data_IF_656328999349
#
_entry.id   IF_656328999349
#
_cell.length_a   1.000
_cell.length_b   1.000
_cell.length_c   1.000
_cell.angle_alpha   90.00
_cell.angle_beta   90.00
_cell.angle_gamma   90.00
#
_symmetry.space_group_name_H-M   'P 1'
#
loop_
_entity.id
_entity.type
_entity.pdbx_description
1 polymer ?
#
# COMPACT_ATOMS: atom_id res chain seq x y z
N UNK A 1 31.63 5.79 -11.55
CA UNK A 1 31.49 4.61 -10.97
C UNK A 1 32.11 3.29 -11.94
N UNK A 2 32.82 2.33 -11.58
CA UNK A 2 33.49 1.26 -12.28
C UNK A 2 32.21 0.42 -13.22
N UNK A 3 32.88 -0.38 -13.83
CA UNK A 3 31.46 -1.12 -13.92
C UNK A 3 31.40 -2.66 -13.56
N UNK A 4 31.86 -2.79 -12.91
CA UNK A 4 32.03 -4.41 -12.10
C UNK A 4 31.24 -4.03 -11.11
N UNK A 5 31.25 -2.88 -10.05
CA UNK A 5 30.08 -2.44 -9.08
C UNK A 5 29.16 -2.60 -9.96
N UNK A 6 28.88 -1.78 -10.57
CA UNK A 6 27.55 -1.81 -11.56
C UNK A 6 26.82 -3.06 -12.14
N UNK A 7 27.78 -3.96 -12.13
CA UNK A 7 27.00 -5.44 -12.51
C UNK A 7 26.92 -6.09 -11.43
N UNK A 8 27.65 -5.98 -10.09
CA UNK A 8 27.25 -6.59 -8.86
C UNK A 8 26.13 -5.72 -8.35
N UNK A 9 25.92 -4.58 -8.51
CA UNK A 9 24.46 -4.39 -8.00
C UNK A 9 23.26 -5.27 -8.87
N UNK A 10 23.24 -4.71 -10.35
CA UNK A 10 22.54 -5.58 -10.95
C UNK A 10 22.21 -7.15 -10.53
N UNK A 11 23.28 -7.98 -10.29
CA UNK A 11 23.21 -9.30 -9.73
C UNK A 11 22.63 -8.90 -8.25
N UNK A 12 22.96 -8.17 -7.37
CA UNK A 12 22.36 -8.08 -6.28
C UNK A 12 20.83 -8.09 -6.40
N UNK A 13 20.38 -7.12 -6.85
CA UNK A 13 18.88 -6.53 -7.75
C UNK A 13 18.43 -8.00 -8.13
N UNK A 14 18.91 -8.31 -9.61
CA UNK A 14 18.38 -9.56 -9.77
C UNK A 14 18.62 -10.97 -8.40
N UNK A 15 19.39 -10.81 -7.69
CA UNK A 15 19.16 -12.01 -6.96
C UNK A 15 17.74 -11.83 -5.61
N UNK A 16 17.72 -10.70 -5.55
CA UNK A 16 16.25 -10.03 -4.28
C UNK A 16 15.20 -10.54 -5.52
N UNK A 17 15.52 -10.65 -6.38
CA UNK A 17 13.74 -10.37 -7.01
C UNK A 17 13.72 -11.62 -8.01
N UNK A 18 14.56 -12.95 -7.73
CA UNK A 18 14.92 -14.53 -8.11
C UNK A 18 14.86 -14.89 -6.89
N UNK A 19 14.55 -14.73 -5.77
CA UNK A 19 14.10 -15.72 -4.34
C UNK A 19 12.93 -15.69 -4.21
N UNK A 20 12.82 -17.23 -4.92
CA UNK A 20 11.12 -17.54 -5.05
C UNK A 20 10.53 -16.95 -3.83
N UNK A 21 9.26 -16.54 -4.00
CA UNK A 21 7.97 -17.10 -3.07
C UNK A 21 7.90 -18.95 -2.83
N UNK A 22 8.43 -19.26 -1.77
CA UNK A 22 7.91 -20.45 -1.16
C UNK A 22 7.28 -20.60 -0.34
N UNK A 23 5.91 -20.34 -0.71
CA UNK A 23 4.76 -20.18 -0.04
C UNK A 23 5.41 -21.97 0.99
N UNK A 24 5.46 -21.10 2.16
CA UNK A 24 5.82 -21.97 4.00
C UNK A 24 4.29 -22.38 4.28
N UNK A 25 3.63 -23.22 4.16
CA UNK A 25 2.31 -23.90 4.78
C UNK A 25 2.63 -24.04 6.16
N UNK A 26 1.66 -23.50 6.72
CA UNK A 26 1.03 -24.21 7.58
C UNK A 26 1.81 -25.32 8.91
N UNK A 27 2.17 -24.27 9.81
CA UNK A 27 2.87 -25.41 11.24
C UNK A 27 1.73 -25.26 11.88
N UNK A 28 1.34 -26.30 12.39
CA UNK A 28 0.23 -26.87 13.37
C UNK A 28 0.70 -26.86 14.53
N UNK A 29 -0.16 -26.18 15.74
CA UNK A 29 0.52 -26.12 17.52
C UNK A 29 0.39 -28.28 17.91
N UNK A 30 1.60 -28.48 17.96
CA UNK A 30 1.70 -30.17 19.09
C UNK A 30 1.30 -29.70 20.64
N UNK A 31 0.15 -30.34 20.69
CA UNK A 31 -0.20 -30.22 22.22
C UNK A 31 0.32 -31.50 22.75
N UNK A 32 1.71 -31.26 23.69
CA UNK A 32 2.09 -32.03 24.34
C UNK A 32 1.72 -31.85 25.83
N UNK A 33 1.45 -32.85 26.26
CA UNK A 33 0.43 -33.75 27.41
C UNK A 33 1.49 -33.71 28.47
N UNK A 34 1.87 -33.89 30.05
CA UNK A 34 2.08 -34.20 30.43
C UNK A 34 2.04 -34.13 32.10
N UNK A 35 1.30 -34.47 32.98
CA UNK A 35 1.64 -34.80 33.86
C UNK A 35 2.98 -34.79 34.83
N UNK A 36 3.11 -34.85 36.16
CA UNK A 36 2.22 -34.66 37.41
C UNK A 36 2.64 -34.11 38.23
N UNK A 37 1.86 -33.58 39.59
CA UNK A 37 2.42 -33.79 41.27
C UNK A 37 2.92 -32.63 41.97
N UNK A 38 2.88 -31.87 42.64
CA UNK A 38 3.45 -31.60 43.91
C UNK A 38 2.94 -30.34 44.18
N UNK A 39 2.13 -30.03 45.13
CA UNK A 39 0.71 -29.77 46.05
C UNK A 39 1.80 -28.46 46.70
N UNK A 40 1.20 -27.30 47.22
CA UNK A 40 0.36 -26.80 48.50
C UNK A 40 -0.50 -25.84 48.63
N UNK A 41 -1.25 -26.11 49.55
CA UNK A 41 -2.99 -25.56 49.79
C UNK A 41 -2.78 -24.46 50.91
N UNK A 42 -2.91 -23.08 50.35
CA UNK A 42 -3.85 -22.27 51.37
C UNK A 42 -4.63 -20.90 50.88
N UNK A 43 -6.16 -21.14 51.66
CA UNK A 43 -6.69 -20.14 51.64
C UNK A 43 -7.96 -19.73 50.80
N UNK A 44 -8.79 -20.60 50.10
CA UNK A 44 -10.22 -19.48 50.07
C UNK A 44 -10.67 -18.98 50.50
N UNK A 45 -10.85 -17.43 50.03
CA UNK A 45 -12.10 -16.64 49.82
C UNK A 45 -13.22 -16.60 49.26
N UNK A 46 -14.35 -16.60 49.17
CA UNK A 46 -15.03 -17.07 47.96
C UNK A 46 -15.06 -15.50 46.77
N UNK A 47 -14.47 -16.06 45.85
CA UNK A 47 -14.10 -14.42 45.29
C UNK A 47 -15.59 -14.39 44.19
N UNK A 48 -15.80 -13.68 44.13
CA UNK A 48 -17.24 -13.87 42.79
C UNK A 48 -16.96 -14.22 41.82
N UNK A 49 -17.64 -15.10 41.21
CA UNK A 49 -17.59 -15.45 39.85
C UNK A 49 -17.31 -15.01 38.80
N UNK A 50 -16.27 -14.74 37.85
CA UNK A 50 -16.06 -14.19 36.45
C UNK A 50 -17.62 -14.25 35.99
N UNK A 51 -17.97 -12.97 35.96
CA UNK A 51 -19.10 -13.06 34.42
C UNK A 51 -18.56 -13.69 33.49
N UNK A 52 -18.98 -14.38 32.64
CA UNK A 52 -18.62 -14.98 31.18
C UNK A 52 -19.02 -13.88 30.77
N UNK A 53 -18.54 -12.89 29.70
CA UNK A 53 -18.51 -11.66 28.66
C UNK A 53 -18.84 -12.57 28.02
N UNK A 54 -20.83 -11.89 27.76
CA UNK A 54 -21.49 -12.98 26.73
C UNK A 54 -20.79 -12.79 25.37
N UNK A 55 -20.78 -13.61 24.54
CA UNK A 55 -19.53 -13.07 23.24
C UNK A 55 -20.53 -12.79 22.77
N UNK A 56 -20.41 -11.42 22.03
CA UNK A 56 -21.04 -10.55 21.07
C UNK A 56 -21.83 -11.38 19.24
N UNK A 57 -22.94 -11.40 20.17
CA UNK A 57 -23.40 -12.62 18.60
C UNK A 57 -23.20 -11.62 17.04
N UNK A 58 -22.39 -12.99 16.13
CA UNK A 58 -21.70 -11.74 15.22
C UNK A 58 -22.87 -11.16 14.20
N UNK A 59 -22.62 -9.61 13.92
CA UNK A 59 -23.36 -9.33 13.27
C UNK A 59 -23.79 -9.88 11.59
N UNK A 60 -24.78 -10.11 11.25
CA UNK A 60 -25.63 -10.92 9.91
C UNK A 60 -25.08 -10.14 8.93
N UNK A 61 -24.37 -10.97 7.79
CA UNK A 61 -24.23 -9.74 6.55
C UNK A 61 -25.56 -9.86 5.62
N UNK A 62 -25.25 -8.66 5.17
CA UNK A 62 -25.98 -7.92 4.11
C UNK A 62 -26.13 -9.55 2.85
N UNK A 63 -27.46 -9.69 1.99
CA UNK A 63 -26.69 -10.36 0.53
C UNK A 63 -25.28 -9.99 -0.47
N UNK A 64 -25.40 -8.41 -0.22
CA UNK A 64 -24.24 -7.94 -0.98
C UNK A 64 -23.20 -8.17 -0.56
N UNK A 65 -23.12 -7.98 0.81
CA UNK A 65 -21.34 -8.63 1.23
C UNK A 65 -21.17 -9.85 1.56
N UNK A 66 -22.33 -10.89 1.27
CA UNK A 66 -21.81 -12.38 0.97
C UNK A 66 -21.46 -12.15 -0.57
N UNK A 67 -21.83 -11.38 -1.12
CA UNK A 67 -21.16 -11.91 -3.14
C UNK A 67 -19.92 -11.38 -2.61
N UNK A 68 -19.86 -10.00 -2.00
CA UNK A 68 -18.14 -9.46 -2.15
C UNK A 68 -17.17 -10.61 -1.73
N UNK A 69 -17.84 -10.80 -0.23
CA UNK A 69 -16.79 -12.22 0.07
C UNK A 69 -16.39 -13.53 -0.52
N UNK A 70 -17.25 -13.87 -1.59
CA UNK A 70 -17.16 -14.70 -2.72
C UNK A 70 -16.33 -14.68 -3.58
N UNK A 71 -16.08 -12.84 -4.21
CA UNK A 71 -15.07 -12.98 -4.94
C UNK A 71 -13.40 -12.48 -4.16
N UNK A 72 -13.47 -12.75 -2.98
CA UNK A 72 -11.95 -12.66 -2.42
C UNK A 72 -11.03 -13.98 -1.76
N UNK A 73 -10.16 -13.52 -2.41
CA UNK A 73 -9.16 -14.95 -2.71
C UNK A 73 -8.30 -14.96 -1.22
N UNK A 74 -8.23 -13.65 -0.82
CA UNK A 74 -7.05 -13.56 -0.16
C UNK A 74 -7.54 -13.43 1.71
N UNK A 75 -7.34 -14.29 2.12
CA UNK A 75 -8.02 -14.14 3.82
C UNK A 75 -7.99 -13.25 4.43
N UNK A 76 -6.83 -12.42 3.99
CA UNK A 76 -6.30 -10.96 4.53
C UNK A 76 -7.66 -9.52 4.11
N UNK A 77 -7.64 -9.57 2.93
CA UNK A 77 -8.98 -8.55 2.55
C UNK A 77 -10.16 -9.29 2.89
N UNK A 78 -10.21 -10.57 3.20
CA UNK A 78 -11.40 -11.27 3.27
C UNK A 78 -11.64 -10.66 5.28
N UNK A 79 -10.88 -10.92 6.00
CA UNK A 79 -10.68 -10.18 6.89
C UNK A 79 -10.90 -9.14 7.41
N UNK A 80 -10.36 -8.22 6.71
CA UNK A 80 -10.45 -6.70 6.12
C UNK A 80 -11.80 -5.92 6.34
N UNK A 81 -12.81 -6.75 5.12
CA UNK A 81 -14.48 -6.42 4.55
C UNK A 81 -15.13 -6.97 6.27
N UNK A 82 -14.83 -8.33 6.84
CA UNK A 82 -15.92 -8.37 7.77
C UNK A 82 -15.57 -7.48 9.25
N UNK A 83 -14.10 -6.79 9.27
CA UNK A 83 -13.82 -6.47 10.47
C UNK A 83 -14.31 -4.59 10.32
N UNK A 84 -14.50 -4.04 8.82
CA UNK A 84 -14.90 -3.23 8.36
C UNK A 84 -16.53 -2.99 8.54
N UNK A 85 -17.37 -4.43 8.22
CA UNK A 85 -18.80 -4.82 8.21
C UNK A 85 -18.92 -4.55 9.64
N UNK A 86 -18.13 -5.37 10.68
CA UNK A 86 -18.62 -5.42 11.94
C UNK A 86 -18.23 -4.04 13.03
N UNK A 87 -17.29 -3.53 12.53
CA UNK A 87 -16.97 -2.32 13.12
C UNK A 87 -17.43 -1.03 12.94
N UNK A 88 -17.44 -0.93 11.66
CA UNK A 88 -17.74 0.33 11.35
C UNK A 88 -19.37 0.42 10.34
N UNK A 89 -20.30 0.65 11.11
CA UNK A 89 -21.74 0.38 10.49
C UNK A 89 -21.62 1.70 9.18
N UNK A 90 -21.22 2.93 9.19
CA UNK A 90 -21.12 3.54 7.95
C UNK A 90 -20.57 3.81 6.99
N UNK A 91 -19.85 2.36 7.10
CA UNK A 91 -18.78 1.90 5.85
C UNK A 91 -19.59 1.07 4.86
N UNK A 92 -20.62 0.25 5.98
CA UNK A 92 -21.34 -0.99 4.79
C UNK A 92 -21.85 -0.53 3.65
N UNK A 93 -22.67 0.97 3.37
CA UNK A 93 -22.47 1.41 1.95
C UNK A 93 -21.23 1.37 1.08
N UNK A 94 -20.55 1.47 1.45
CA UNK A 94 -19.30 1.48 0.22
C UNK A 94 -18.45 0.12 0.48
N UNK A 95 -18.78 -0.75 1.42
CA UNK A 95 -18.76 -2.28 1.14
C UNK A 95 -19.70 -2.70 -0.18
N UNK A 96 -20.99 -2.61 0.04
CA UNK A 96 -21.42 -3.15 -0.91
C UNK A 96 -21.25 -2.09 -2.67
N UNK A 97 -21.42 -0.77 -2.62
CA UNK A 97 -21.09 -0.03 -3.64
C UNK A 97 -19.57 -0.61 -4.33
N UNK A 98 -18.79 -0.94 -4.01
CA UNK A 98 -17.24 -0.96 -4.34
C UNK A 98 -17.27 -2.42 -4.37
N UNK A 99 -16.02 -2.80 -5.32
CA UNK A 99 -15.51 -4.27 -5.34
C UNK A 99 -14.19 -4.55 -4.31
N UNK A 100 -14.08 -5.73 -3.76
CA UNK A 100 -13.23 -6.12 -2.72
C UNK A 100 -11.73 -4.88 -3.08
N UNK A 101 -11.40 -4.17 -1.76
CA UNK A 101 -9.71 -3.91 -2.02
C UNK A 101 -9.08 -5.07 -1.71
N UNK A 102 -8.19 -4.84 -2.86
CA UNK A 102 -6.97 -5.84 -2.77
C UNK A 102 -5.61 -5.01 -2.91
N UNK A 103 -4.96 -5.82 -2.34
CA UNK A 103 -3.49 -5.07 -2.30
C UNK A 103 -2.45 -6.05 -2.27
N UNK A 104 -1.65 -6.00 -3.47
CA UNK A 104 -0.36 -6.98 -4.03
C UNK A 104 0.63 -6.10 -3.86
N UNK A 105 1.54 -6.98 -3.34
CA UNK A 105 3.13 -6.57 -3.19
C UNK A 105 3.63 -5.84 -4.24
N UNK A 106 4.37 -4.96 -4.39
CA UNK A 106 5.21 -4.01 -5.71
C UNK A 106 6.34 -4.21 -4.82
N UNK A 107 7.09 -3.90 -5.86
CA UNK A 107 8.96 -3.32 -5.97
C UNK A 107 8.83 -2.05 -5.26
N UNK A 108 9.35 -1.70 -4.10
CA UNK A 108 9.25 -0.29 -3.17
C UNK A 108 9.45 0.60 -4.26
N UNK A 109 10.93 0.29 -4.96
CA UNK A 109 11.41 1.59 -5.75
C UNK A 109 10.34 1.85 -6.58
N UNK A 110 9.94 1.49 -7.38
CA UNK A 110 8.65 1.45 -8.69
C UNK A 110 7.37 2.07 -8.13
N UNK A 111 7.09 1.60 -6.69
CA UNK A 111 5.96 2.53 -6.12
C UNK A 111 6.29 3.14 -5.63
N UNK A 112 7.75 3.76 -4.94
CA UNK A 112 8.07 5.28 -4.60
C UNK A 112 8.31 6.04 -5.70
N UNK A 113 8.16 5.74 -6.78
CA UNK A 113 8.35 6.17 -7.91
C UNK A 113 6.93 7.29 -8.46
N UNK A 114 6.35 5.62 -8.32
CA UNK A 114 4.74 6.11 -8.81
C UNK A 114 4.36 6.64 -7.63
N UNK A 115 4.57 7.07 -6.34
CA UNK A 115 4.04 8.10 -5.51
C UNK A 115 3.72 9.18 -5.63
N UNK A 116 5.27 9.42 -5.87
CA UNK A 116 5.45 10.63 -6.20
C UNK A 116 5.13 11.21 -7.31
N UNK A 117 5.30 10.44 -8.45
CA UNK A 117 4.09 11.01 -9.74
C UNK A 117 3.00 11.54 -9.06
N UNK A 118 2.18 10.77 -8.55
CA UNK A 118 0.60 10.81 -7.94
C UNK A 118 0.80 12.10 -7.01
N UNK A 119 1.76 13.11 -6.28
CA UNK A 119 1.98 13.63 -5.59
C UNK A 119 0.88 15.12 -6.37
N UNK A 120 0.10 15.45 -5.90
CA UNK A 120 -0.59 17.34 -6.03
C UNK A 120 -1.32 16.53 -7.15
N UNK A 121 -1.62 15.68 -7.93
CA UNK A 121 -2.59 15.37 -9.65
C UNK A 121 -3.56 14.59 -9.48
N UNK A 122 -4.66 14.97 -10.41
CA UNK A 122 -5.74 13.90 -10.25
C UNK A 122 -4.99 12.50 -10.56
N UNK A 123 -5.48 11.19 -10.54
CA UNK A 123 -5.28 10.22 -10.19
C UNK A 123 -5.02 9.82 -12.15
N UNK A 124 -6.13 10.51 -13.31
CA UNK A 124 -6.09 10.79 -14.29
C UNK A 124 -4.65 10.95 -15.14
N UNK A 125 -4.34 12.50 -14.49
CA UNK A 125 -3.30 13.14 -14.55
C UNK A 125 -1.82 12.11 -14.66
N UNK A 126 -2.10 11.90 -13.39
CA UNK A 126 -0.88 10.92 -12.69
C UNK A 126 -0.70 9.55 -13.41
N UNK A 127 -1.91 8.78 -13.83
CA UNK A 127 -1.99 7.92 -15.06
C UNK A 127 -0.85 8.05 -16.42
N UNK A 128 -1.82 9.39 -16.51
CA UNK A 128 -0.76 10.16 -18.51
C UNK A 128 0.48 10.03 -18.09
N UNK A 129 0.57 10.80 -16.88
CA UNK A 129 1.90 10.84 -16.63
C UNK A 129 2.94 9.78 -16.43
N UNK A 130 2.30 8.86 -15.61
CA UNK A 130 2.98 7.27 -15.79
C UNK A 130 3.56 6.52 -16.89
N UNK A 131 2.32 6.24 -18.00
CA UNK A 131 2.53 5.98 -18.96
C UNK A 131 3.67 6.29 -19.78
N UNK A 132 3.44 7.73 -19.99
CA UNK A 132 4.77 8.39 -20.53
C UNK A 132 6.34 8.23 -19.80
N UNK A 133 6.47 7.89 -18.54
CA UNK A 133 7.65 7.78 -17.74
C UNK A 133 7.46 6.48 -18.63
N UNK A 134 7.07 5.42 -18.14
CA UNK A 134 7.45 3.79 -18.45
C UNK A 134 8.11 3.93 -20.00
N UNK A 135 7.65 4.43 -21.40
CA UNK A 135 7.59 4.72 -22.52
C UNK A 135 9.05 4.85 -22.63
N UNK A 136 8.78 6.46 -21.96
CA UNK A 136 10.51 7.26 -22.23
C UNK A 136 11.72 6.70 -21.75
N UNK A 137 11.39 5.78 -20.32
CA UNK A 137 12.44 4.79 -19.87
C UNK A 137 12.95 3.71 -20.88
N UNK A 138 11.78 2.96 -21.42
CA UNK A 138 12.08 1.44 -22.76
C UNK A 138 12.81 2.26 -23.57
N UNK A 139 12.80 3.68 -24.23
CA UNK A 139 12.97 4.23 -25.54
C UNK A 139 14.83 4.77 -25.12
N UNK A 140 15.22 4.96 -23.41
CA UNK A 140 16.27 5.56 -23.36
C UNK A 140 17.08 4.14 -23.21
N UNK A 141 16.37 3.39 -22.44
CA UNK A 141 17.49 2.64 -21.87
C UNK A 141 16.70 0.90 -22.09
N UNK A 142 16.71 0.43 -22.88
CA UNK A 142 15.85 -0.62 -23.18
C UNK A 142 15.82 -2.16 -22.39
N UNK A 143 15.07 -2.39 -21.52
CA UNK A 143 15.20 -3.65 -20.54
C UNK A 143 14.93 -2.53 -18.94
N UNK A 144 15.04 -1.34 -19.02
CA UNK A 144 14.88 -0.40 -17.74
C UNK A 144 13.69 -0.29 -17.06
N UNK A 145 12.50 -1.01 -17.77
CA UNK A 145 11.06 -1.46 -17.23
C UNK A 145 10.95 -2.91 -17.59
N UNK A 146 10.85 -3.90 -16.76
CA UNK A 146 10.14 -5.07 -16.88
C UNK A 146 9.29 -5.30 -16.05
N UNK A 147 8.94 -6.24 -17.15
CA UNK A 147 7.48 -7.18 -16.43
C UNK A 147 7.48 -8.82 -16.29
N UNK A 148 8.62 -8.94 -15.65
CA UNK A 148 8.80 -10.29 -14.98
C UNK A 148 7.59 -11.27 -15.01
N UNK A 149 6.85 -11.35 -14.24
CA UNK A 149 5.19 -11.35 -14.19
C UNK A 149 4.33 -10.06 -13.55
N UNK A 150 3.15 -10.02 -13.38
CA UNK A 150 2.67 -9.04 -12.93
C UNK A 150 2.93 -8.72 -11.33
N UNK A 151 3.50 -8.25 -11.17
CA UNK A 151 3.63 -6.24 -11.11
C UNK A 151 4.76 -6.11 -11.88
N UNK A 152 4.68 -4.63 -13.00
CA UNK A 152 6.10 -4.32 -13.17
C UNK A 152 6.79 -3.57 -12.59
N UNK A 153 7.69 -3.35 -12.56
CA UNK A 153 9.32 -3.35 -12.18
C UNK A 153 10.34 -2.38 -12.84
N UNK A 154 10.45 -1.53 -11.67
CA UNK A 154 11.56 -0.57 -12.92
C UNK A 154 12.77 -0.72 -11.70
N UNK A 155 13.91 -0.31 -12.83
CA UNK A 155 15.49 -0.55 -12.55
C UNK A 155 16.21 0.76 -12.26
N UNK A 156 16.09 0.75 -11.08
CA UNK A 156 16.97 2.02 -10.36
C UNK A 156 18.47 2.29 -11.11
N UNK A 157 18.87 1.34 -11.69
CA UNK A 157 20.52 1.23 -11.54
C UNK A 157 20.41 2.38 -13.40
N UNK A 158 19.68 1.71 -13.96
CA UNK A 158 18.79 2.68 -15.26
C UNK A 158 18.46 3.92 -15.15
N UNK A 159 17.67 4.43 -14.09
CA UNK A 159 17.25 5.64 -14.31
C UNK A 159 18.46 6.31 -13.37
N UNK A 160 18.89 5.83 -12.37
CA UNK A 160 20.58 6.61 -11.89
C UNK A 160 21.12 6.96 -12.67
N UNK A 161 21.69 6.43 -13.63
CA UNK A 161 22.57 6.28 -15.13
C UNK A 161 22.22 7.32 -15.78
N UNK A 162 20.88 7.88 -16.12
CA UNK A 162 20.43 9.15 -16.58
C UNK A 162 21.76 10.18 -16.37
N UNK A 163 21.59 11.24 -17.83
CA UNK A 163 22.55 12.13 -17.30
C UNK A 163 21.86 13.21 -16.61
N UNK A 164 20.67 13.34 -16.63
CA UNK A 164 20.20 14.18 -16.19
C UNK A 164 18.45 14.18 -15.55
N UNK A 165 18.01 15.27 -15.15
CA UNK A 165 16.18 15.16 -14.89
C UNK A 165 15.41 15.88 -15.90
N UNK A 166 16.28 16.64 -16.92
CA UNK A 166 16.09 17.27 -18.00
C UNK A 166 15.04 16.15 -19.31
N UNK A 167 15.61 15.03 -19.02
CA UNK A 167 15.34 13.80 -19.95
C UNK A 167 13.75 13.40 -19.66
N UNK A 168 13.60 13.43 -18.48
CA UNK A 168 12.16 12.88 -17.41
C UNK A 168 10.77 14.08 -18.03
N UNK A 169 11.19 15.36 -18.65
CA UNK A 169 10.48 16.05 -19.15
C UNK A 169 9.25 15.70 -20.09
N UNK A 170 10.14 15.03 -20.88
CA UNK A 170 8.99 14.40 -22.36
C UNK A 170 7.61 13.69 -21.42
N UNK A 171 7.76 13.05 -20.43
CA UNK A 171 7.04 12.46 -19.78
C UNK A 171 6.10 13.35 -18.49
N UNK A 172 5.89 14.18 -18.93
CA UNK A 172 5.18 15.38 -18.41
C UNK A 172 5.21 15.49 -16.95
N UNK A 173 6.46 15.28 -16.19
CA UNK A 173 6.84 15.37 -14.75
C UNK A 173 7.46 16.98 -14.86
N UNK A 174 7.34 17.46 -13.69
CA UNK A 174 7.86 18.49 -13.42
C UNK A 174 9.12 18.95 -12.81
N UNK A 175 10.30 19.43 -12.97
CA UNK A 175 11.82 19.20 -12.23
C UNK A 175 11.68 18.76 -10.84
N UNK A 176 10.76 19.26 -10.17
CA UNK A 176 10.69 18.76 -8.86
C UNK A 176 10.50 17.22 -8.81
N UNK A 177 9.69 17.22 -9.42
CA UNK A 177 9.39 15.62 -9.26
C UNK A 177 11.08 14.68 -10.04
N UNK A 178 11.06 15.35 -11.28
CA UNK A 178 12.18 14.65 -12.14
C UNK A 178 13.90 14.41 -11.44
N UNK A 179 13.77 15.63 -10.48
CA UNK A 179 15.08 15.83 -9.36
C UNK A 179 14.86 14.57 -8.40
N UNK A 180 13.53 14.59 -7.65
CA UNK A 180 13.46 13.22 -6.62
C UNK A 180 13.70 11.93 -6.83
N UNK A 181 12.99 11.66 -8.33
CA UNK A 181 13.36 10.57 -8.96
C UNK A 181 14.43 9.87 -9.23
N UNK A 182 15.10 10.72 -9.91
CA UNK A 182 16.84 10.75 -9.63
C UNK A 182 17.49 10.27 -8.98
N UNK A 183 17.35 11.41 -7.71
CA UNK A 183 18.33 11.58 -6.43
C UNK A 183 17.49 10.49 -5.82
N UNK A 184 16.38 9.78 -5.69
CA UNK A 184 15.85 8.37 -5.36
C UNK A 184 16.63 7.62 -5.69
N UNK A 185 16.90 7.21 -6.96
CA UNK A 185 17.34 6.27 -8.25
C UNK A 185 18.74 6.07 -7.57
N UNK A 186 19.42 6.92 -7.54
CA UNK A 186 21.29 7.37 -6.80
C UNK A 186 21.42 6.94 -5.59
N UNK A 187 20.42 6.94 -5.11
CA UNK A 187 20.24 6.65 -3.60
C UNK A 187 20.44 4.98 -3.06
N UNK A 188 19.19 4.25 -3.88
CA UNK A 188 18.73 3.00 -3.88
C UNK A 188 20.33 2.47 -4.89
N UNK A 189 20.98 2.89 -5.39
CA UNK A 189 21.98 2.15 -5.99
C UNK A 189 23.60 2.55 -5.23
N UNK A 190 23.91 4.02 -4.59
CA UNK A 190 24.62 3.85 -3.84
C UNK A 190 24.87 3.55 -2.66
N UNK A 191 23.55 3.20 -1.74
CA UNK A 191 23.33 2.44 -0.87
C UNK A 191 22.08 1.29 -0.79
N UNK A 192 22.39 0.40 -1.06
CA UNK A 192 21.64 -1.03 -1.41
C UNK A 192 21.22 -1.55 0.22
N UNK A 193 21.77 -1.64 0.79
CA UNK A 193 21.85 -2.19 2.74
C UNK A 193 20.32 -1.28 3.32
N UNK A 194 20.48 -0.20 2.95
CA UNK A 194 19.68 1.02 4.07
C UNK A 194 17.92 0.77 2.89
N UNK A 195 17.98 0.24 1.68
CA UNK A 195 16.88 0.08 1.04
C UNK A 195 15.88 -1.58 1.13
N UNK A 196 17.21 -2.52 0.85
CA UNK A 196 17.41 -3.58 0.97
C UNK A 196 15.70 -4.26 2.37
N UNK A 197 16.17 -4.02 3.44
CA UNK A 197 14.97 -4.48 4.32
C UNK A 197 13.86 -3.74 4.30
N UNK A 198 12.91 -2.78 3.12
CA UNK A 198 12.34 -2.46 2.70
C UNK A 198 11.16 -3.60 1.90
N UNK A 199 12.16 -4.33 1.47
CA UNK A 199 11.65 -5.45 -0.01
C UNK A 199 11.23 -7.01 1.15
N UNK A 200 12.49 -7.13 2.16
CA UNK A 200 12.15 -8.26 3.18
C UNK A 200 10.93 -8.10 3.95
N UNK A 201 10.31 -7.11 4.06
CA UNK A 201 9.18 -7.28 5.41
C UNK A 201 9.44 -6.83 6.69
N UNK A 202 10.98 -6.88 6.75
CA UNK A 202 11.51 -7.21 8.34
C UNK A 202 11.52 -5.47 9.21
N UNK A 203 11.76 -4.41 8.28
CA UNK A 203 11.50 -3.38 8.73
C UNK A 203 10.13 -3.12 9.41
N UNK A 204 10.01 -2.71 10.52
CA UNK A 204 9.03 -1.89 11.31
C UNK A 204 8.36 -0.64 10.41
N UNK A 205 6.77 -0.14 10.79
CA UNK A 205 6.90 0.97 10.10
C UNK A 205 7.22 1.95 10.68
N UNK A 206 7.37 2.46 11.50
CA UNK A 206 8.71 3.54 11.81
C UNK A 206 10.01 3.51 11.08
N UNK A 207 10.55 2.40 10.57
CA UNK A 207 11.68 2.12 10.10
C UNK A 207 11.69 2.83 8.74
N UNK A 208 10.42 2.14 7.90
CA UNK A 208 10.04 2.05 6.57
C UNK A 208 9.90 3.73 6.61
N UNK A 209 8.93 4.26 7.25
CA UNK A 209 8.90 6.00 7.83
C UNK A 209 10.24 6.76 7.45
N UNK A 210 10.79 6.56 8.49
CA UNK A 210 12.23 6.92 8.71
C UNK A 210 13.30 7.14 7.31
N UNK A 211 13.18 6.00 6.85
CA UNK A 211 14.49 5.30 5.67
C UNK A 211 13.32 6.47 4.33
N UNK A 212 12.01 6.19 4.05
CA UNK A 212 11.59 7.04 3.30
C UNK A 212 12.01 8.44 3.02
N UNK A 213 11.61 8.95 4.01
CA UNK A 213 11.44 10.61 4.12
C UNK A 213 12.62 11.54 4.12
N UNK A 214 13.64 10.88 4.45
CA UNK A 214 15.11 11.37 4.14
C UNK A 214 15.13 11.23 2.89
N UNK A 215 14.75 10.84 1.58
CA UNK A 215 14.98 10.88 0.48
C UNK A 215 14.52 12.67 0.28
N UNK A 216 14.85 13.38 -0.47
CA UNK A 216 14.27 14.90 -0.88
C UNK A 216 13.00 14.23 -1.62
N UNK A 217 12.30 15.70 -1.01
CA UNK A 217 10.90 15.45 -2.17
C UNK A 217 9.78 14.27 -1.37
N UNK A 218 10.23 13.33 -0.33
CA UNK A 218 9.36 12.56 0.16
C UNK A 218 9.06 12.71 1.18
N UNK A 219 7.57 12.85 1.58
CA UNK A 219 7.16 13.18 2.89
C UNK A 219 6.59 12.04 3.14
N UNK A 220 5.63 11.90 4.83
CA UNK A 220 5.34 11.16 4.90
C UNK A 220 3.98 10.03 4.32
N UNK A 221 2.68 10.93 3.76
CA UNK A 221 2.27 10.84 2.92
C UNK A 221 2.51 9.81 1.49
N UNK A 222 4.00 10.18 1.07
CA UNK A 222 4.46 9.17 -0.19
C UNK A 222 4.99 8.01 0.82
N UNK A 223 5.18 7.97 1.97
CA UNK A 223 5.89 6.84 2.61
C UNK A 223 4.21 6.04 3.01
N UNK A 224 3.62 6.27 3.48
CA UNK A 224 1.95 5.48 3.61
C UNK A 224 2.32 4.79 2.12
N UNK A 225 1.85 5.89 1.16
CA UNK A 225 1.91 4.83 -0.26
C UNK A 225 2.31 4.01 -0.69
N UNK A 226 3.99 3.91 -0.15
CA UNK A 226 4.50 2.64 -0.47
C UNK A 226 4.70 1.61 0.69
N UNK A 227 4.27 2.10 1.89
CA UNK A 227 3.58 1.31 2.67
C UNK A 227 2.44 0.24 2.29
N UNK A 228 1.32 1.00 1.74
CA UNK A 228 -0.11 0.45 1.10
C UNK A 228 0.16 -0.27 -0.01
N UNK A 229 1.05 0.10 -1.08
CA UNK A 229 0.85 -0.59 -2.22
C UNK A 229 1.91 -1.41 -3.10
N UNK A 230 2.98 -0.98 -1.71
CA UNK A 230 4.39 -1.32 -1.84
C UNK A 230 4.51 -2.57 -1.14
N UNK A 231 4.33 -2.53 -0.13
CA UNK A 231 4.64 -3.41 1.03
C UNK A 231 3.34 -4.09 1.64
N UNK A 232 2.42 -4.19 1.15
CA UNK A 232 0.34 -4.63 1.60
C UNK A 232 0.75 -4.17 3.05
N UNK A 233 1.03 -3.52 4.10
CA UNK A 233 0.73 -3.49 4.89
C UNK A 233 -1.07 -2.96 5.20
N UNK A 234 -1.21 -3.55 6.16
CA UNK A 234 -2.87 -3.52 6.17
C UNK A 234 -3.48 -2.38 6.87
N UNK A 235 -2.28 -1.85 8.01
CA UNK A 235 -2.86 -0.91 9.16
C UNK A 235 -2.15 0.62 9.06
N UNK A 236 -2.03 0.83 7.95
CA UNK A 236 -1.50 2.31 7.56
C UNK A 236 -2.69 3.25 7.09
N UNK A 237 -2.65 4.32 7.83
CA UNK A 237 -3.99 5.36 7.77
C UNK A 237 -2.77 6.72 6.89
N UNK A 238 -3.38 7.05 5.88
CA UNK A 238 -2.65 8.35 5.09
C UNK A 238 -2.81 9.33 5.20
N UNK A 239 -2.28 9.97 6.68
CA UNK A 239 -2.27 11.46 7.28
C UNK A 239 -1.93 12.63 5.69
N UNK A 240 -2.54 13.61 5.63
CA UNK A 240 -2.47 14.26 4.55
C UNK A 240 -2.81 14.47 3.77
N UNK A 241 -3.72 13.12 3.33
CA UNK A 241 -4.47 12.93 2.19
C UNK A 241 -5.86 13.68 2.37
N UNK A 242 -5.82 14.39 1.09
CA UNK A 242 -7.39 15.34 0.73
C UNK A 242 -8.79 14.73 0.52
N UNK A 243 -8.38 13.38 0.02
CA UNK A 243 -9.14 12.56 -0.56
C UNK A 243 -9.57 11.79 0.56
N UNK A 244 -9.11 11.11 1.42
CA UNK A 244 -9.13 11.00 3.12
C UNK A 244 -9.88 11.15 3.64
N UNK A 245 -9.39 13.00 3.65
CA UNK A 245 -10.29 14.13 4.89
C UNK A 245 -11.42 14.18 4.39
N UNK A 246 -11.73 14.62 2.73
CA UNK A 246 -13.00 14.71 2.34
C UNK A 246 -13.66 13.42 2.52
N UNK A 247 -13.70 12.13 2.20
CA UNK A 247 -14.66 10.99 2.85
C UNK A 247 -15.03 11.15 3.87
N UNK A 248 -13.78 11.07 4.50
CA UNK A 248 -14.17 11.48 6.38
C UNK A 248 -15.31 11.83 6.32
N UNK A 249 -15.30 13.38 6.15
CA UNK A 249 -16.25 14.22 6.04
C UNK A 249 -17.66 13.72 5.42
N UNK A 250 -17.64 12.99 4.69
CA UNK A 250 -19.16 12.49 3.97
C UNK A 250 -19.35 11.31 4.68
N UNK A 251 -18.96 10.38 5.49
CA UNK A 251 -18.65 9.14 5.83
C UNK A 251 -19.29 8.86 7.09
N UNK A 252 -18.00 9.71 7.99
CA UNK A 252 -18.49 9.83 9.51
C UNK A 252 -18.88 11.29 9.78
N UNK A 253 -19.00 12.30 8.99
CA UNK A 253 -19.99 13.25 9.32
C UNK A 253 -21.14 13.56 8.78
N UNK A 254 -21.35 12.57 8.11
CA UNK A 254 -23.00 12.96 6.89
C UNK A 254 -22.99 13.83 6.65
N UNK A 255 -21.77 14.82 5.96
CA UNK A 255 -21.33 15.43 5.45
C UNK A 255 -21.96 15.47 4.04
N UNK A 256 -22.79 16.27 3.22
CA UNK A 256 -23.08 16.45 1.56
C UNK A 256 -22.23 16.78 1.07
N UNK A 257 -21.45 16.50 -0.27
CA UNK A 257 -20.24 16.93 -1.29
C UNK A 257 -20.67 18.25 -1.34
N UNK A 258 -21.75 18.88 -1.72
CA UNK A 258 -21.23 20.63 -1.48
C UNK A 258 -21.12 21.17 -0.02
N UNK A 259 -21.58 20.41 1.31
CA UNK A 259 -20.49 20.94 2.56
C UNK A 259 -19.52 20.59 2.61
N UNK A 260 -19.16 19.53 2.56
CA UNK A 260 -17.52 19.04 2.18
C UNK A 260 -17.04 19.89 1.20
N UNK A 261 -17.64 20.58 -0.11
CA UNK A 261 -16.43 21.52 -0.94
C UNK A 261 -16.53 22.90 -0.77
N UNK A 262 -17.71 23.53 0.09
CA UNK A 262 -17.29 24.80 1.21
C UNK A 262 -15.96 24.65 1.91
N UNK A 263 -16.07 23.52 2.97
CA UNK A 263 -15.19 22.81 3.92
C UNK A 263 -13.70 23.04 3.12
N UNK A 264 -13.61 22.21 2.13
CA UNK A 264 -12.19 22.14 1.49
C UNK A 264 -12.15 23.78 1.18
N UNK A 265 -12.74 24.57 0.45
CA UNK A 265 -12.39 25.69 0.25
C UNK A 265 -11.91 26.94 1.46
N UNK A 266 -12.80 26.40 2.48
CA UNK A 266 -12.30 26.88 4.06
C UNK A 266 -11.17 26.49 4.62
N UNK A 267 -10.92 25.48 4.69
CA UNK A 267 -9.55 24.88 5.54
C UNK A 267 -10.12 24.25 6.39
N UNK A 268 -11.31 24.18 6.59
CA UNK A 268 -12.12 23.11 7.63
C UNK A 268 -12.54 21.97 7.31
N UNK A 269 -11.77 21.07 6.47
CA UNK A 269 -11.92 19.62 6.83
C UNK A 269 -11.42 19.11 7.70
N UNK A 270 -11.62 17.48 8.63
CA UNK A 270 -11.22 17.23 9.69
C UNK A 270 -9.73 17.47 9.86
N UNK A 271 -8.76 17.53 10.81
CA UNK A 271 -7.53 17.51 10.76
C UNK A 271 -7.49 15.39 11.20
N UNK A 272 -6.05 15.39 10.34
CA UNK A 272 -5.49 13.70 10.92
C UNK A 272 -5.96 13.53 12.69
N UNK A 273 -5.56 14.74 13.19
CA UNK A 273 -5.87 14.12 14.90
C UNK A 273 -7.52 13.98 14.92
N UNK A 274 -8.29 14.66 14.45
CA UNK A 274 -9.84 14.29 14.28
C UNK A 274 -10.03 13.10 13.87
N UNK A 275 -9.31 12.59 12.76
CA UNK A 275 -10.30 11.56 11.99
C UNK A 275 -9.59 10.41 12.90
N UNK A 276 -8.31 10.35 13.64
CA UNK A 276 -7.73 9.29 14.46
C UNK A 276 -8.56 9.05 15.47
N UNK A 277 -9.11 10.42 16.21
CA UNK A 277 -9.43 10.32 17.69
C UNK A 277 -10.71 9.94 17.62
N UNK A 278 -11.54 9.86 16.54
CA UNK A 278 -12.97 9.42 15.80
C UNK A 278 -12.76 8.16 15.34
N UNK A 279 -11.91 7.84 14.71
CA UNK A 279 -11.95 6.39 14.35
C UNK A 279 -11.35 5.33 15.59
N UNK A 280 -10.50 5.76 16.53
CA UNK A 280 -9.77 5.15 18.24
C UNK A 280 -11.22 4.97 18.03
N UNK A 281 -11.91 5.86 18.81
CA UNK A 281 -13.77 5.67 19.55
C UNK A 281 -15.07 4.64 18.59
N UNK A 282 -14.68 5.04 17.38
CA UNK A 282 -15.10 3.85 16.61
C UNK A 282 -15.51 2.32 16.51
N UNK A 283 -13.41 1.67 16.41
CA UNK A 283 -13.07 0.87 16.67
C UNK A 283 -12.78 0.67 17.84
N UNK A 284 -13.16 1.01 18.79
CA UNK A 284 -12.55 0.83 20.59
C UNK A 284 -11.31 0.36 20.49
N UNK A 285 -9.89 1.24 20.16
CA UNK A 285 -8.97 1.18 19.97
C UNK A 285 -8.05 1.76 18.79
N UNK A 286 -6.81 1.23 18.88
CA UNK A 286 -5.86 1.85 17.42
C UNK A 286 -6.17 1.51 16.24
N UNK A 287 -7.09 0.25 16.46
CA UNK A 287 -8.04 0.04 14.96
C UNK A 287 -6.49 -1.22 14.02
N UNK A 288 -7.76 -2.06 13.99
CA UNK A 288 -7.23 -2.84 13.01
C UNK A 288 -7.57 -2.29 11.38
N UNK A 289 -6.90 -2.83 10.38
CA UNK A 289 -7.12 -2.80 8.72
C UNK A 289 -7.29 -1.18 7.87
N UNK A 290 -6.67 -0.05 9.33
CA UNK A 290 -6.75 1.49 8.37
C UNK A 290 -6.48 1.27 6.69
N UNK A 291 -5.55 0.48 6.33
CA UNK A 291 -5.30 0.80 4.88
C UNK A 291 -6.67 0.20 3.89
N UNK A 292 -7.49 -0.71 4.38
CA UNK A 292 -8.53 -1.37 3.94
C UNK A 292 -9.88 -0.44 4.01
N UNK A 293 -9.54 0.67 5.19
CA UNK A 293 -10.68 1.43 5.41
C UNK A 293 -10.46 2.75 4.47
N UNK A 294 -8.99 3.01 4.34
CA UNK A 294 -8.80 4.47 3.10
C UNK A 294 -8.99 4.27 2.06
N UNK A 295 -9.21 2.97 1.88
CA UNK A 295 -9.14 2.19 0.31
C UNK A 295 -10.51 2.26 0.29
N UNK A 296 -11.36 2.09 0.97
CA UNK A 296 -12.50 2.65 0.65
C UNK A 296 -13.86 3.81 0.86
N UNK A 297 -12.81 4.68 1.54
CA UNK A 297 -13.03 5.94 1.75
C UNK A 297 -12.61 6.47 0.25
N UNK A 298 -11.48 6.25 0.11
CA UNK A 298 -10.68 6.93 -1.48
C UNK A 298 -11.81 6.54 -2.70
N UNK A 299 -12.39 5.53 -2.84
CA UNK A 299 -13.42 5.02 -3.65
C UNK A 299 -14.42 6.00 -3.30
N UNK A 300 -15.29 6.32 -2.05
CA UNK A 300 -15.91 6.87 -2.03
C UNK A 300 -15.86 8.58 -2.63
N UNK A 301 -14.89 9.30 -1.92
CA UNK A 301 -14.24 10.66 -2.75
C UNK A 301 -13.73 10.57 -4.13
N UNK A 302 -13.74 9.65 -5.08
CA UNK A 302 -13.73 9.71 -6.01
C UNK A 302 -14.60 8.68 -6.70
N UNK A 303 -15.84 8.55 -6.91
CA UNK A 303 -16.52 7.27 -7.60
C UNK A 303 -16.12 7.50 -9.13
N UNK A 304 -15.16 6.20 -10.06
CA UNK A 304 -14.79 6.33 -11.01
C UNK A 304 -13.67 6.36 -11.63
N UNK A 305 -12.81 6.86 -9.78
CA UNK A 305 -11.28 6.10 -10.17
C UNK A 305 -11.04 5.15 -10.30
N UNK A 306 -10.56 4.43 -10.83
CA UNK A 306 -9.87 3.10 -11.20
C UNK A 306 -8.42 3.95 -10.40
N UNK A 307 -8.46 3.07 -9.22
CA UNK A 307 -7.06 3.34 -7.74
C UNK A 307 -6.13 1.93 -9.06
N UNK A 308 -4.68 2.31 -9.12
CA UNK A 308 -3.76 1.87 -9.31
C UNK A 308 -3.38 0.50 -9.43
N UNK A 309 -4.44 -0.03 -8.65
CA UNK A 309 -4.39 -1.39 -8.34
C UNK A 309 -5.84 -1.87 -8.64
N UNK A 310 -6.73 -1.41 -9.24
CA UNK A 310 -7.97 -1.46 -9.90
C UNK A 310 -8.20 -2.34 -11.46
N UNK A 311 -7.34 -1.70 -12.47
CA UNK A 311 -7.28 -2.13 -13.71
C UNK A 311 -6.11 -1.64 -15.02
N UNK A 312 -5.90 -0.68 -14.25
CA UNK A 312 -4.72 0.10 -15.13
C UNK A 312 -3.36 -0.67 -15.12
N UNK A 313 -2.82 -1.00 -13.99
CA UNK A 313 -1.66 -2.21 -14.74
C UNK A 313 -1.76 -3.28 -15.56
N UNK A 314 -3.20 -3.88 -15.05
CA UNK A 314 -3.51 -4.88 -16.00
C UNK A 314 -2.85 -5.26 -16.99
N UNK A 315 -3.77 -4.04 -17.93
CA UNK A 315 -3.59 -3.51 -19.32
C UNK A 315 -2.30 -3.10 -20.32
N UNK A 316 -1.75 -2.70 -19.01
CA UNK A 316 -0.48 -1.91 -19.26
C UNK A 316 0.79 -2.91 -19.29
N UNK A 317 0.74 -3.81 -18.11
CA UNK A 317 1.77 -5.15 -18.04
C UNK A 317 1.55 -6.07 -19.35
N UNK A 318 0.30 -6.12 -19.94
CA UNK A 318 0.08 -7.17 -21.14
C UNK A 318 0.98 -6.42 -22.12
N UNK A 319 1.02 -5.53 -22.67
CA UNK A 319 1.63 -4.42 -23.47
C UNK A 319 3.06 -5.13 -22.78
N UNK A 320 3.20 -4.68 -21.47
CA UNK A 320 4.37 -4.59 -21.74
C UNK A 320 5.37 -6.00 -21.52
N UNK A 321 4.48 -7.20 -20.82
CA UNK A 321 4.91 -8.60 -21.01
C UNK A 321 5.34 -8.64 -22.07
N UNK A 322 4.41 -8.58 -23.11
CA UNK A 322 4.92 -8.48 -24.60
C UNK A 322 6.42 -8.39 -25.17
N UNK A 323 6.76 -6.59 -24.67
CA UNK A 323 7.71 -6.85 -24.73
C UNK A 323 8.78 -6.94 -24.31
N UNK A 324 8.49 -7.65 -23.07
CA UNK A 324 9.47 -7.77 -22.18
C UNK A 324 10.26 -9.17 -22.40
N UNK A 325 8.92 -10.25 -22.98
CA UNK A 325 9.20 -11.54 -23.67
C UNK A 325 10.20 -11.41 -24.81
N UNK A 326 9.75 -10.09 -26.13
CA UNK A 326 10.35 -10.00 -27.34
C UNK A 326 11.56 -9.35 -27.19
N UNK A 327 12.32 -8.67 -25.86
CA UNK A 327 13.47 -8.56 -25.22
C UNK A 327 14.71 -9.72 -24.99
N UNK A 328 13.72 -10.41 -24.17
CA UNK A 328 14.58 -11.40 -23.78
C UNK A 328 14.81 -12.74 -24.93
N UNK A 329 13.74 -12.83 -25.96
CA UNK A 329 14.00 -13.58 -26.91
C UNK A 329 15.44 -13.52 -27.97
N UNK A 330 15.73 -11.75 -27.39
CA UNK A 330 17.08 -11.13 -28.73
C UNK A 330 18.32 -11.53 -27.81
N UNK A 331 18.68 -11.83 -26.72
CA UNK A 331 19.42 -11.27 -25.92
C UNK A 331 19.84 -12.65 -25.45
#
# INVERSE_FOLDING_TARGET
MAPARLQSIRRHFRTIYKRKTTTTATTKPEATATSSDGGYVAGRRPGRRPTLSRARRPVPLTPGVVELLAHVTDPVDGAAIRYIYEKLPRMRPLLELHPPARFEKRDVFTTLVRSIIWQQLSGQAATVVWLRLLRMLDAQVPGSVRCLEPPLVLDPVAIAGMPGPQLFRESGLSNRKSDTILEAARAFVAEPDRFVKLNDGSATDEEIIHTLVQLRGVGVWTAHMVMMFGMRRSNVFPIGDLAIRKAFAEVFMGLSKAAVQKRVKANTLPTDEDMRRRLRRELGGDGEYLSYISHYMWRAANPGFVYPDDRVDHGVTDEWAARSRAQDARA
#
